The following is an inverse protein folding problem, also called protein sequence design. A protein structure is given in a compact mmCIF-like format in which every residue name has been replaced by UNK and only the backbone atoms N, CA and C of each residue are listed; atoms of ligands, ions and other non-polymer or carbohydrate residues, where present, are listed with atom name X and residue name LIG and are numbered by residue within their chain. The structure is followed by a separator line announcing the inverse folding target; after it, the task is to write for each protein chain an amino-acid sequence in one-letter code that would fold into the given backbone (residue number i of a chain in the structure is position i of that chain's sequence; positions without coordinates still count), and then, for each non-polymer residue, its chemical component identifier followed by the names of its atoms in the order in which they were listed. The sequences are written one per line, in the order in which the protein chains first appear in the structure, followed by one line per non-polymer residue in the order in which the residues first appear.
data_IF_667597358004
#
_entry.id   IF_667597358004
#
_cell.length_a   1.000
_cell.length_b   1.000
_cell.length_c   1.000
_cell.angle_alpha   90.00
_cell.angle_beta   90.00
_cell.angle_gamma   90.00
#
_symmetry.space_group_name_H-M   'P 1'
#
loop_
_entity.id
_entity.type
_entity.pdbx_description
1 polymer ?
#
# COMPACT_ATOMS: atom_id res chain seq x y z
N UNK A 1 -0.10 -12.22 6.82
CA UNK A 1 -1.49 -12.34 7.35
C UNK A 1 -2.65 -11.20 6.88
N UNK A 2 -3.85 -11.55 7.39
CA UNK A 2 -4.64 -11.02 6.93
C UNK A 2 -5.28 -9.65 6.97
N UNK A 3 -5.87 -8.86 6.38
CA UNK A 3 -6.22 -7.58 6.69
C UNK A 3 -7.10 -7.74 7.99
N UNK A 4 -7.31 -8.26 8.59
CA UNK A 4 -8.21 -8.40 9.81
C UNK A 4 -7.42 -8.50 11.20
N UNK A 5 -6.31 -9.31 10.91
CA UNK A 5 -5.30 -9.51 11.58
C UNK A 5 -4.29 -7.71 11.88
N UNK A 6 -4.44 -7.19 10.99
CA UNK A 6 -2.95 -6.23 10.61
C UNK A 6 -4.51 -5.09 11.51
N UNK A 7 -5.81 -4.75 11.68
CA UNK A 7 -6.67 -3.90 12.01
C UNK A 7 -6.69 -4.21 13.32
N UNK A 8 -6.23 -5.15 14.05
CA UNK A 8 -6.37 -5.36 15.16
C UNK A 8 -5.21 -5.06 16.08
N UNK A 9 -4.12 -4.88 15.26
CA UNK A 9 -2.80 -4.40 16.46
C UNK A 9 -2.49 -2.55 15.92
N UNK A 10 -2.60 -2.33 15.05
CA UNK A 10 -2.99 -0.76 14.84
C UNK A 10 -3.65 -0.39 13.37
N UNK A 11 -3.89 1.12 14.04
CA UNK A 11 -4.99 1.91 12.81
C UNK A 11 -4.16 2.44 11.83
N UNK A 12 -2.90 2.61 11.78
CA UNK A 12 -2.28 2.93 10.73
C UNK A 12 -1.49 2.12 9.96
N UNK A 13 -1.51 2.25 8.77
CA UNK A 13 -0.93 0.99 8.19
C UNK A 13 -0.03 1.76 6.69
N UNK A 14 1.20 1.34 6.54
CA UNK A 14 1.54 2.05 5.32
C UNK A 14 0.83 1.12 3.83
N UNK A 15 0.69 2.02 2.83
CA UNK A 15 -0.18 1.75 1.83
C UNK A 15 0.38 0.27 1.05
N UNK A 16 2.10 0.32 1.20
CA UNK A 16 2.56 -0.64 0.55
C UNK A 16 2.04 -1.82 1.72
N UNK A 17 2.21 -1.89 2.62
CA UNK A 17 1.42 -2.74 3.26
C UNK A 17 0.33 -4.02 3.33
N UNK A 18 -0.57 -2.50 2.95
CA UNK A 18 -1.87 -2.86 2.60
C UNK A 18 -1.93 -3.54 1.59
N UNK A 19 -1.39 -2.94 0.59
CA UNK A 19 -0.82 -3.90 -0.98
C UNK A 19 -0.64 -5.28 -1.29
N UNK A 20 0.70 -5.24 -0.04
CA UNK A 20 1.22 -6.50 -0.32
C UNK A 20 0.03 -7.40 0.35
N UNK A 21 -0.64 -7.36 1.55
CA UNK A 21 -1.60 -8.13 2.47
C UNK A 21 -2.71 -8.15 1.37
N UNK A 22 -3.27 -7.02 0.61
CA UNK A 22 -4.17 -7.48 -0.61
C UNK A 22 -4.13 -8.25 -1.34
N UNK A 23 -2.98 -8.45 -1.96
CA UNK A 23 -2.35 -9.16 -2.84
C UNK A 23 -2.16 -10.75 -2.14
N UNK A 24 -1.41 -10.76 -1.30
CA UNK A 24 -0.92 -11.64 -0.49
C UNK A 24 -2.68 -12.54 -0.14
N UNK A 25 -4.13 -11.78 0.07
CA UNK A 25 -5.13 -12.33 0.37
C UNK A 25 -5.87 -12.85 -0.95
N UNK A 26 -5.38 -12.33 -2.15
CA UNK A 26 -6.06 -12.15 -3.55
C UNK A 26 -4.94 -13.65 -4.19
N UNK A 27 -3.72 -14.30 -3.61
CA UNK A 27 -2.94 -14.70 -4.00
C UNK A 27 -2.28 -14.49 -5.91
N UNK A 28 -1.93 -12.57 -5.84
CA UNK A 28 -1.63 -11.73 -6.60
C UNK A 28 -0.37 -11.63 -6.38
N UNK A 29 0.70 -11.24 -7.66
CA UNK A 29 1.98 -10.55 -7.24
C UNK A 29 1.58 -8.88 -6.82
N UNK A 30 2.50 -8.79 -6.32
CA UNK A 30 2.79 -7.10 -5.89
C UNK A 30 3.71 -6.86 -6.32
N UNK A 31 4.12 -7.68 -6.74
CA UNK A 31 6.03 -6.80 -7.49
C UNK A 31 5.24 -5.43 -8.25
N UNK A 32 4.47 -5.35 -8.90
CA UNK A 32 4.46 -4.56 -10.24
C UNK A 32 3.68 -2.94 -9.33
N UNK A 33 4.84 -1.85 -9.62
CA UNK A 33 4.33 -0.60 -9.23
C UNK A 33 3.53 -0.33 -9.82
N UNK A 34 2.77 -0.43 -11.10
CA UNK A 34 1.56 -0.38 -12.26
C UNK A 34 0.49 -0.54 -11.38
N UNK A 35 0.55 -1.56 -10.62
CA UNK A 35 -0.91 -2.33 -9.70
C UNK A 35 -0.79 -1.27 -8.96
N UNK A 36 0.36 -1.29 -8.14
CA UNK A 36 0.08 -0.47 -6.86
C UNK A 36 -0.57 0.82 -6.95
N UNK A 37 -0.02 1.50 -8.02
CA UNK A 37 -0.47 2.97 -8.76
C UNK A 37 -1.76 3.06 -8.82
N UNK A 38 -2.52 2.22 -9.32
CA UNK A 38 -3.76 2.11 -9.89
C UNK A 38 -4.77 1.90 -8.81
N UNK A 39 -4.25 1.16 -7.38
CA UNK A 39 -5.10 1.12 -6.35
C UNK A 39 -4.43 2.10 -5.12
N UNK A 40 -3.73 2.78 -5.26
CA UNK A 40 -3.76 4.38 -4.85
C UNK A 40 -4.58 5.03 -5.24
N UNK A 41 -4.87 4.72 -6.97
CA UNK A 41 -5.58 5.97 -7.42
C UNK A 41 -6.97 5.47 -7.15
N UNK A 42 -7.18 4.35 -7.13
CA UNK A 42 -8.92 3.72 -6.35
C UNK A 42 -8.87 4.13 -5.22
N UNK A 43 -7.99 4.35 -3.84
CA UNK A 43 -8.40 4.98 -2.78
C UNK A 43 -8.61 6.25 -3.13
N UNK A 44 -7.66 6.94 -3.49
CA UNK A 44 -7.88 8.46 -3.65
C UNK A 44 -9.18 8.87 -4.59
N UNK A 45 -9.61 8.29 -5.41
CA UNK A 45 -10.90 8.26 -5.88
C UNK A 45 -12.38 8.11 -5.15
N UNK A 46 -11.77 6.61 -4.18
CA UNK A 46 -12.79 6.92 -2.75
C UNK A 46 -13.04 7.74 -1.69
N UNK A 47 -12.23 8.92 -1.51
CA UNK A 47 -11.76 10.02 -0.87
C UNK A 47 -11.26 9.31 0.33
N UNK A 48 -10.95 8.29 0.63
CA UNK A 48 -10.00 7.90 1.86
C UNK A 48 -9.18 8.55 2.02
N UNK A 49 -8.77 8.60 3.55
CA UNK A 49 -8.35 9.71 4.51
C UNK A 49 -6.97 9.52 3.83
N UNK A 50 -6.02 9.53 3.13
CA UNK A 50 -4.77 8.89 2.56
C UNK A 50 -3.62 10.35 2.97
N UNK A 51 -2.71 9.87 4.31
CA UNK A 51 -1.85 11.21 4.59
C UNK A 51 -0.27 10.89 3.77
N UNK A 52 0.25 11.07 2.52
CA UNK A 52 0.98 11.07 2.03
C UNK A 52 2.80 11.34 2.94
N UNK A 53 3.06 10.26 2.87
CA UNK A 53 4.44 10.28 3.48
C UNK A 53 5.54 10.08 2.83
N UNK A 54 7.00 10.76 2.77
CA UNK A 54 8.16 10.51 2.43
C UNK A 54 8.55 9.13 3.08
N UNK A 55 8.43 7.98 2.46
CA UNK A 55 9.43 6.75 2.78
C UNK A 55 10.80 6.91 2.73
N UNK A 56 11.85 7.10 3.01
CA UNK A 56 12.92 7.46 3.23
C UNK A 56 13.37 5.77 2.69
N UNK A 57 13.46 5.56 1.86
CA UNK A 57 14.03 3.75 0.98
C UNK A 57 15.03 3.40 1.90
N UNK A 58 15.76 4.40 2.60
CA UNK A 58 17.11 4.12 3.44
C UNK A 58 16.24 3.48 5.18
N UNK A 59 15.49 3.28 5.57
CA UNK A 59 14.97 3.12 7.00
C UNK A 59 13.89 1.61 6.70
N UNK A 60 13.54 1.12 5.75
CA UNK A 60 13.71 -0.18 5.50
C UNK A 60 14.72 -0.93 6.22
N UNK A 61 14.61 -1.77 7.38
CA UNK A 61 15.37 -2.71 8.26
C UNK A 61 15.43 -3.89 6.83
N UNK A 62 16.51 -4.22 6.78
CA UNK A 62 17.19 -5.13 5.40
C UNK A 62 16.64 -6.57 5.68
N UNK A 63 15.01 -6.77 5.44
CA UNK A 63 14.49 -8.19 6.03
C UNK A 63 13.72 -8.35 5.05
N UNK A 64 13.40 -7.47 3.91
CA UNK A 64 12.78 -7.90 2.78
C UNK A 64 13.48 -7.29 1.27
N UNK A 65 14.28 -7.85 0.88
CA UNK A 65 14.90 -7.88 -0.61
C UNK A 65 13.78 -6.78 -1.75
N UNK A 66 12.93 -7.70 -1.78
CA UNK A 66 11.79 -7.50 -2.65
C UNK A 66 11.07 -5.97 -2.59
N UNK A 67 10.78 -5.64 -1.11
CA UNK A 67 10.02 -4.80 -0.66
C UNK A 67 10.83 -3.21 -0.66
N UNK A 68 12.18 -3.75 -0.78
CA UNK A 68 13.36 -2.47 -1.07
C UNK A 68 13.17 -1.72 -2.44
N UNK A 69 13.29 -3.03 -3.24
CA UNK A 69 13.62 -2.88 -4.56
C UNK A 69 11.99 -2.23 -5.00
N UNK A 70 11.05 -2.78 -4.70
CA UNK A 70 9.42 -2.23 -4.95
C UNK A 70 9.59 -0.67 -4.68
N UNK A 71 9.85 -0.27 -3.17
CA UNK A 71 9.90 0.75 -3.00
C UNK A 71 10.98 2.06 -3.29
N UNK A 72 11.76 1.27 -3.80
CA UNK A 72 13.23 1.93 -4.58
C UNK A 72 12.26 2.45 -5.89
N UNK A 73 11.66 1.39 -7.18
CA UNK A 73 10.77 1.80 -7.69
C UNK A 73 10.07 2.77 -8.01
N UNK A 74 9.03 2.85 -6.58
CA UNK A 74 8.56 3.59 -6.56
C UNK A 74 8.80 5.37 -6.57
N UNK A 75 9.90 4.79 -5.65
CA UNK A 75 10.76 6.76 -5.49
C UNK A 75 11.35 7.06 -6.41
N UNK A 76 11.80 6.38 -7.72
CA UNK A 76 12.23 6.67 -9.30
C UNK A 76 10.85 7.36 -9.80
N UNK A 77 9.62 7.27 -9.68
CA UNK A 77 8.62 7.75 -10.01
C UNK A 77 7.52 8.81 -9.25
N UNK A 78 8.64 9.26 -7.83
CA UNK A 78 7.75 10.58 -7.11
C UNK A 78 7.13 11.12 -8.05
N UNK A 79 7.51 11.55 -8.72
CA UNK A 79 6.72 12.24 -9.20
C UNK A 79 5.13 12.11 -9.96
N UNK A 80 4.82 11.28 -9.52
CA UNK A 80 3.36 10.66 -9.74
C UNK A 80 2.88 10.69 -8.62
N UNK A 81 1.68 11.47 -8.19
CA UNK A 81 1.21 11.06 -6.54
C UNK A 81 0.42 10.01 -6.42
N UNK A 82 0.38 8.75 -7.52
CA UNK A 82 -0.13 7.23 -7.12
C UNK A 82 1.38 6.63 -6.88
N UNK A 83 2.35 7.04 -7.35
CA UNK A 83 3.43 5.95 -6.97
C UNK A 83 3.95 6.33 -5.71
N UNK A 84 3.53 7.53 -4.78
CA UNK A 84 4.14 7.71 -3.44
C UNK A 84 3.42 6.67 -2.35
N UNK A 85 4.02 6.63 -0.89
CA UNK A 85 3.53 6.14 -0.03
C UNK A 85 2.66 6.88 0.28
N UNK A 86 1.88 6.34 1.25
CA UNK A 86 0.49 6.95 1.99
C UNK A 86 0.05 5.96 3.14
N UNK A 87 0.18 6.87 4.57
CA UNK A 87 -0.63 6.08 5.61
C UNK A 87 -2.43 6.14 5.30
N UNK A 88 -2.41 4.76 5.18
CA UNK A 88 -3.89 4.68 4.92
C UNK A 88 -4.37 4.29 6.47
N UNK A 89 -5.90 4.42 7.17
CA UNK A 89 -6.02 4.28 8.21
C UNK A 89 -7.26 3.29 7.50
N UNK A 90 -6.81 2.00 8.44
CA UNK A 90 -7.99 1.10 7.99
C UNK A 90 -9.08 0.67 9.43
N UNK A 91 -9.78 1.46 8.83
CA UNK A 91 -11.22 1.40 9.62
C UNK A 91 -12.12 0.38 8.42
N UNK A 92 -13.33 0.00 9.19
CA UNK A 92 -14.83 -0.42 8.52
C UNK A 92 -14.67 -0.25 6.70
N UNK A 93 -15.03 1.57 6.50
CA UNK A 93 -14.81 1.77 5.46
C UNK A 93 -13.57 1.44 4.33
N UNK A 94 -12.49 2.03 4.67
CA UNK A 94 -11.41 1.86 3.85
C UNK A 94 -11.32 0.42 3.58
N UNK A 95 -11.45 -0.81 4.39
CA UNK A 95 -11.58 -2.32 4.52
C UNK A 95 -12.46 -2.44 3.36
N UNK A 96 -13.87 -2.11 3.21
CA UNK A 96 -14.74 -2.35 2.17
C UNK A 96 -14.15 -2.03 1.30
N UNK A 97 -13.38 -0.69 0.79
CA UNK A 97 -13.59 -0.27 -0.42
C UNK A 97 -12.02 -0.78 -0.81
N UNK A 98 -10.83 -1.00 -0.24
CA UNK A 98 -9.66 -2.41 -0.06
C UNK A 98 -10.18 -3.56 -1.17
N UNK A 99 -11.00 -4.34 -0.48
CA UNK A 99 -11.89 -5.49 -0.88
C UNK A 99 -12.51 -5.27 -2.17
N UNK A 100 -12.81 -4.00 -2.18
CA UNK A 100 -14.06 -4.02 -3.65
C UNK A 100 -13.03 -3.84 -4.56
N UNK A 101 -11.87 -3.55 -4.27
CA UNK A 101 -10.52 -3.06 -5.65
C UNK A 101 -10.26 -4.72 -6.04
N UNK A 102 -10.55 -5.15 -7.42
CA UNK A 102 -10.56 -6.15 -8.01
C UNK A 102 -9.10 -6.10 -8.88
N UNK A 103 -7.83 -6.99 -8.03
CA UNK A 103 -6.81 -7.23 -8.91
C UNK A 103 -6.59 -7.75 -10.26
#
# INVERSE_FOLDING_TARGET
MSLDEIRKKVIFHNSVDVWIATCSEKNSDWTNPEDYKKFIAHLLKNNLNLKAFNLCAHEAGATEDEKVKFTETLAETKEDPNSLTYTIKLNDAALDIIRSYSI
#
